data_IF_465599938507
#
_entry.id   IF_465599938507
#
_cell.length_a   1.000
_cell.length_b   1.000
_cell.length_c   1.000
_cell.angle_alpha   90.00
_cell.angle_beta   90.00
_cell.angle_gamma   90.00
#
_symmetry.space_group_name_H-M   'P 1'
#
loop_
_entity.id
_entity.type
_entity.pdbx_description
1 polymer ?
#
# COMPACT_ATOMS: atom_id res chain seq x y z
N UNK A 1 19.73 -19.24 -14.54
CA UNK A 1 18.93 -18.62 -13.83
C UNK A 1 19.80 -17.85 -12.63
N UNK A 2 20.01 -16.95 -12.77
CA UNK A 2 20.09 -15.57 -11.64
C UNK A 2 19.81 -15.74 -10.16
N UNK A 3 20.57 -16.12 -9.14
CA UNK A 3 19.32 -16.46 -7.67
C UNK A 3 19.94 -15.00 -7.47
N UNK A 4 18.41 -14.73 -7.54
CA UNK A 4 18.66 -12.86 -6.85
C UNK A 4 18.76 -12.96 -4.87
N UNK A 5 19.60 -13.07 -4.64
CA UNK A 5 19.77 -13.18 -3.28
C UNK A 5 18.24 -12.52 -2.63
N UNK A 6 17.46 -13.32 -2.12
CA UNK A 6 16.55 -13.19 -1.49
C UNK A 6 17.12 -12.53 0.21
N UNK A 7 17.01 -11.42 -0.30
CA UNK A 7 16.89 -10.46 1.31
C UNK A 7 15.73 -10.46 1.92
N UNK A 8 16.09 -11.56 2.94
CA UNK A 8 15.49 -11.84 4.18
C UNK A 8 14.19 -10.85 4.54
N UNK A 9 13.13 -10.69 3.95
CA UNK A 9 11.91 -9.57 4.16
C UNK A 9 12.07 -9.28 5.54
N UNK A 10 11.87 -9.93 6.70
CA UNK A 10 11.86 -9.53 7.64
C UNK A 10 13.06 -9.07 8.63
N UNK A 11 14.41 -9.78 8.07
CA UNK A 11 15.71 -8.94 8.54
C UNK A 11 15.90 -7.26 7.78
N UNK A 12 15.61 -7.82 6.53
CA UNK A 12 16.01 -6.12 6.04
C UNK A 12 14.31 -5.25 6.54
N UNK A 13 13.64 -5.42 6.83
CA UNK A 13 12.87 -4.94 7.46
C UNK A 13 13.17 -4.44 8.95
N UNK A 14 13.53 -5.56 9.46
CA UNK A 14 14.03 -5.27 10.85
C UNK A 14 15.60 -4.08 10.84
N UNK A 15 15.77 -4.40 10.13
CA UNK A 15 17.44 -3.54 10.11
C UNK A 15 17.13 -2.21 9.62
N UNK A 16 15.91 -1.97 8.63
CA UNK A 16 15.47 -0.84 8.11
C UNK A 16 14.95 -0.14 9.23
N UNK A 17 13.69 -1.11 9.96
CA UNK A 17 13.09 -0.07 11.14
C UNK A 17 13.80 0.48 12.07
N UNK A 18 14.83 -0.60 12.68
CA UNK A 18 15.92 -0.56 13.46
C UNK A 18 17.00 1.11 13.20
N UNK A 19 17.49 1.13 11.76
CA UNK A 19 18.51 2.44 11.23
C UNK A 19 17.57 3.64 11.78
N UNK A 20 16.56 3.56 11.71
CA UNK A 20 15.27 4.84 11.39
C UNK A 20 15.38 5.49 12.49
N UNK A 21 15.32 4.53 13.83
CA UNK A 21 15.42 5.57 15.42
C UNK A 21 13.89 5.56 15.27
N UNK A 22 13.61 6.32 16.96
CA UNK A 22 12.03 6.08 16.90
C UNK A 22 11.32 7.12 16.51
N UNK A 23 11.97 7.87 16.03
CA UNK A 23 11.61 9.17 15.25
C UNK A 23 10.73 8.67 14.19
N UNK A 24 11.82 8.29 13.27
CA UNK A 24 11.64 7.31 12.31
C UNK A 24 10.51 6.45 12.20
N UNK A 25 10.33 5.92 13.08
CA UNK A 25 9.20 4.81 13.86
C UNK A 25 7.70 5.47 13.82
N UNK A 26 7.68 6.43 14.35
CA UNK A 26 6.37 7.42 14.33
C UNK A 26 6.05 7.76 12.79
N UNK A 27 6.81 8.39 12.14
CA UNK A 27 6.67 8.96 10.75
C UNK A 27 6.05 7.81 10.24
N UNK A 28 6.74 6.55 10.35
CA UNK A 28 6.31 5.47 9.15
C UNK A 28 4.86 5.15 9.70
N UNK A 29 4.48 5.02 11.26
CA UNK A 29 3.23 4.87 12.07
C UNK A 29 2.40 5.92 11.21
N UNK A 30 2.48 7.33 11.36
CA UNK A 30 2.05 8.18 11.16
C UNK A 30 1.26 7.77 9.47
N UNK A 31 2.59 7.70 8.44
CA UNK A 31 2.41 7.54 7.26
C UNK A 31 0.76 6.04 7.21
N UNK A 32 1.16 5.32 7.45
CA UNK A 32 -0.22 3.69 7.67
C UNK A 32 -1.08 4.45 8.25
N UNK A 33 -1.42 5.14 9.20
CA UNK A 33 -2.50 5.21 9.29
C UNK A 33 -3.15 6.68 8.58
N UNK A 34 -2.67 7.53 8.30
CA UNK A 34 -2.71 8.62 6.87
C UNK A 34 -3.84 8.03 6.08
N UNK A 35 -2.39 6.92 5.66
CA UNK A 35 -2.74 5.93 4.48
C UNK A 35 -4.29 5.28 4.41
N UNK A 36 -4.44 4.45 5.35
CA UNK A 36 -5.98 3.69 6.25
C UNK A 36 -6.89 4.77 5.94
N UNK A 37 -6.68 5.82 6.04
CA UNK A 37 -8.14 6.88 6.77
C UNK A 37 -8.11 7.48 4.86
N UNK A 38 -7.50 8.28 4.57
CA UNK A 38 -7.43 8.19 3.43
C UNK A 38 -8.10 7.60 2.25
N UNK A 39 -7.54 6.28 1.99
CA UNK A 39 -8.27 5.00 1.40
C UNK A 39 -9.28 4.68 1.28
N UNK A 40 -9.87 5.33 2.46
CA UNK A 40 -11.57 5.15 2.86
C UNK A 40 -12.73 6.00 2.66
N UNK A 41 -11.94 7.08 2.44
CA UNK A 41 -12.70 8.14 1.64
C UNK A 41 -12.57 8.62 -0.05
N UNK A 42 -10.84 8.22 -0.55
CA UNK A 42 -10.95 8.71 -1.99
C UNK A 42 -11.23 7.11 -2.66
N UNK A 43 -11.47 5.95 -2.22
CA UNK A 43 -12.08 4.64 -2.61
C UNK A 43 -13.39 5.34 -3.22
N UNK A 44 -14.65 5.21 -2.26
CA UNK A 44 -15.77 5.79 -2.77
C UNK A 44 -16.14 6.47 -3.80
N UNK A 45 -14.98 7.60 -3.90
CA UNK A 45 -15.38 8.62 -4.45
C UNK A 45 -15.03 8.89 -5.75
N UNK A 46 -13.53 7.79 -5.60
CA UNK A 46 -13.14 7.22 -6.90
C UNK A 46 -14.42 6.23 -7.79
N UNK A 47 -14.84 5.33 -7.43
CA UNK A 47 -15.83 4.67 -7.79
C UNK A 47 -16.98 5.16 -8.13
N UNK A 48 -17.62 6.16 -7.50
CA UNK A 48 -18.79 7.14 -7.69
C UNK A 48 -18.10 8.29 -8.93
N UNK A 49 -17.16 8.33 -8.72
CA UNK A 49 -17.25 9.25 -10.03
C UNK A 49 -16.65 8.88 -11.18
N UNK A 50 -15.66 7.95 -11.14
CA UNK A 50 -15.08 7.50 -12.72
C UNK A 50 -15.90 6.28 -12.78
N UNK A 51 -16.74 5.51 -11.86
CA UNK A 51 -17.10 4.35 -12.76
C UNK A 51 -19.16 4.93 -12.93
N UNK A 52 -19.08 5.88 -12.07
CA UNK A 52 -20.48 6.00 -11.83
C UNK A 52 -21.71 5.03 -10.83
N UNK A 53 -20.68 4.31 -10.31
CA UNK A 53 -21.68 3.10 -9.28
C UNK A 53 -22.21 3.96 -8.17
N UNK A 54 -23.21 4.69 -8.29
CA UNK A 54 -23.69 5.07 -6.83
C UNK A 54 -24.32 4.05 -5.88
N UNK A 55 -23.69 3.51 -4.99
CA UNK A 55 -23.87 2.40 -3.90
C UNK A 55 -22.95 2.81 -2.54
N UNK A 56 -23.39 2.44 -1.55
CA UNK A 56 -22.88 1.84 -0.37
C UNK A 56 -21.90 0.71 -0.13
N UNK A 57 -20.98 0.36 0.67
CA UNK A 57 -20.57 -1.48 1.10
C UNK A 57 -21.47 -2.07 1.42
N UNK A 58 -22.59 -1.58 2.40
CA UNK A 58 -23.89 -2.44 3.03
C UNK A 58 -25.03 -2.12 2.06
N UNK A 59 -25.35 -1.40 1.31
CA UNK A 59 -26.86 -1.20 0.23
C UNK A 59 -26.05 -0.48 -1.02
N UNK A 60 -25.04 -0.95 -1.52
CA UNK A 60 -24.52 -1.24 -3.09
C UNK A 60 -24.68 -2.39 -3.26
N UNK A 61 -24.63 -2.29 -4.63
CA UNK A 61 -24.57 -3.72 -6.25
C UNK A 61 -23.32 -4.48 -5.57
N UNK A 62 -23.39 -5.74 -5.65
CA UNK A 62 -21.98 -6.75 -6.15
C UNK A 62 -20.96 -6.06 -6.64
N UNK A 63 -21.00 -5.60 -7.63
CA UNK A 63 -20.16 -5.21 -8.73
C UNK A 63 -19.73 -3.83 -7.80
N UNK A 64 -20.25 -2.95 -7.22
CA UNK A 64 -19.30 -1.74 -6.20
C UNK A 64 -18.99 -2.81 -5.12
N UNK A 65 -18.93 -3.27 -4.61
CA UNK A 65 -17.86 -4.46 -4.23
C UNK A 65 -16.99 -4.74 -4.16
N UNK A 66 -16.84 -5.68 -5.43
CA UNK A 66 -15.74 -6.37 -6.36
C UNK A 66 -14.75 -5.35 -6.60
N UNK A 67 -15.47 -4.25 -7.27
CA UNK A 67 -14.71 -3.09 -7.80
C UNK A 67 -13.71 -2.14 -6.75
N UNK A 68 -14.84 -1.91 -5.57
CA UNK A 68 -14.17 -1.65 -4.14
C UNK A 68 -12.74 -2.29 -3.58
N UNK A 69 -12.74 -3.85 -4.01
CA UNK A 69 -11.81 -4.39 -3.25
C UNK A 69 -10.96 -4.69 -4.39
N UNK A 70 -10.69 -4.32 -5.67
CA UNK A 70 -9.69 -4.32 -6.39
C UNK A 70 -9.09 -2.91 -6.96
N UNK A 71 -9.74 -1.71 -6.68
CA UNK A 71 -9.21 -0.30 -6.47
C UNK A 71 -8.25 -0.66 -5.60
N UNK A 72 -8.48 -0.33 -4.06
CA UNK A 72 -7.78 -0.31 -2.81
C UNK A 72 -6.42 -0.79 -2.88
N UNK A 73 -5.80 -1.94 -3.36
CA UNK A 73 -4.45 -2.29 -3.90
C UNK A 73 -4.07 -1.07 -4.17
N UNK A 74 -3.85 -0.77 -5.12
CA UNK A 74 -3.36 0.10 -6.35
C UNK A 74 -3.24 1.40 -5.77
N UNK A 75 -4.84 1.83 -5.75
CA UNK A 75 -4.33 2.97 -4.60
C UNK A 75 -3.87 3.48 -3.18
N UNK A 76 -3.89 2.08 -2.44
CA UNK A 76 -3.11 2.38 -1.56
C UNK A 76 -1.43 2.09 -1.91
N UNK A 77 -0.94 1.55 -2.87
CA UNK A 77 0.48 1.60 -3.11
C UNK A 77 0.63 2.91 -3.60
N UNK A 78 -0.13 3.80 -3.91
CA UNK A 78 0.24 4.98 -4.54
C UNK A 78 0.06 6.30 -3.21
N UNK A 79 -1.06 6.05 -2.74
CA UNK A 79 -0.84 6.71 -1.29
C UNK A 79 1.06 6.62 -0.62
N UNK A 80 0.87 5.50 -0.08
CA UNK A 80 1.81 4.72 0.44
C UNK A 80 3.39 5.51 -0.62
N UNK A 81 3.53 5.46 -1.46
CA UNK A 81 4.34 6.53 -1.95
C UNK A 81 4.58 7.82 -2.15
N UNK A 82 3.29 8.04 -2.18
CA UNK A 82 3.25 9.49 -1.89
C UNK A 82 3.45 10.57 -1.00
N UNK A 83 2.28 9.81 0.03
CA UNK A 83 2.79 10.05 1.35
C UNK A 83 4.30 9.64 2.29
N UNK A 84 4.56 8.88 1.92
CA UNK A 84 5.75 8.03 2.33
C UNK A 84 6.85 9.32 1.77
N UNK A 85 7.37 9.33 0.37
CA UNK A 85 7.79 10.42 -0.05
C UNK A 85 7.81 11.79 0.23
N UNK A 86 6.70 12.34 0.76
CA UNK A 86 6.58 13.67 1.14
C UNK A 86 7.13 13.99 2.60
N UNK A 87 7.31 12.55 2.97
CA UNK A 87 8.13 12.55 4.69
C UNK A 87 9.50 11.99 4.59
N UNK A 88 9.91 12.18 3.50
CA UNK A 88 11.26 11.51 3.26
C UNK A 88 11.69 9.55 3.44
N UNK A 89 10.80 9.19 3.52
CA UNK A 89 10.73 7.80 3.68
C UNK A 89 10.27 6.82 2.29
N UNK A 90 10.35 7.71 1.22
CA UNK A 90 10.04 7.06 -0.27
C UNK A 90 10.34 6.03 -0.11
N UNK A 91 12.06 5.94 0.17
CA UNK A 91 12.86 4.86 -0.21
C UNK A 91 12.72 3.27 0.39
N UNK A 92 12.27 3.43 1.94
CA UNK A 92 11.32 2.38 2.37
C UNK A 92 10.03 2.02 1.72
N UNK A 93 9.10 2.61 1.78
CA UNK A 93 7.77 2.22 1.21
C UNK A 93 8.39 1.47 -0.56
N UNK A 94 8.77 2.00 -0.96
CA UNK A 94 9.54 1.86 -2.70
C UNK A 94 10.15 0.00 -2.29
N UNK A 95 10.60 0.15 -1.06
CA UNK A 95 11.11 -1.23 -0.85
C UNK A 95 10.47 -2.20 -0.65
N UNK A 96 9.31 -1.63 0.36
CA UNK A 96 8.07 -3.04 0.85
C UNK A 96 7.36 -3.24 -0.23
N UNK A 97 7.24 -2.35 -1.27
CA UNK A 97 6.17 -2.23 -2.44
C UNK A 97 6.94 -3.45 -3.43
N UNK A 98 8.11 -3.15 -3.69
CA UNK A 98 8.93 -4.39 -4.77
C UNK A 98 9.31 -5.65 -4.36
N UNK A 99 9.41 -5.88 -2.71
CA UNK A 99 9.26 -6.89 -2.59
C UNK A 99 8.10 -7.58 -1.97
N UNK A 100 6.67 -6.58 -2.36
CA UNK A 100 5.53 -7.32 -2.14
C UNK A 100 5.45 -7.97 -3.46
N UNK A 101 5.06 -7.60 -4.42
CA UNK A 101 5.03 -7.61 -5.88
C UNK A 101 5.78 -8.71 -6.14
N UNK A 102 7.48 -8.72 -6.15
CA UNK A 102 8.18 -10.20 -6.11
C UNK A 102 7.90 -11.01 -5.32
N UNK A 103 7.56 -11.18 -3.86
CA UNK A 103 6.74 -12.53 -3.34
C UNK A 103 5.62 -12.91 -4.13
N UNK A 104 4.58 -12.29 -4.82
CA UNK A 104 3.44 -12.39 -5.79
C UNK A 104 3.79 -12.87 -7.00
N UNK A 105 5.04 -12.54 -7.97
CA UNK A 105 5.20 -12.84 -8.82
C UNK A 105 6.14 -14.47 -8.60
N UNK A 106 6.82 -14.68 -8.18
CA UNK A 106 7.47 -15.99 -7.64
C UNK A 106 6.19 -16.66 -7.08
N UNK A 107 5.43 -16.74 -6.89
CA UNK A 107 4.25 -17.80 -6.49
C UNK A 107 3.93 -18.14 -7.67
N UNK A 108 4.14 -17.64 -9.25
CA UNK A 108 3.30 -18.26 -10.18
C UNK A 108 4.35 -18.57 -11.33
N UNK A 109 5.77 -18.92 -10.66
CA UNK A 109 6.74 -19.53 -11.65
C UNK A 109 7.72 -20.51 -10.03
#
# INVERSE_FOLDING_TARGET
>A
MQKFPMIDLNRYFKTQLQAQGISGIIVIMCVFALTGILITQIAPLLLSNIIGVKGGLVSGPWLYRVLYIITIPPLYYLLLISIGTLLGKGRFFRGRIRNTWGKILKIRI
#
